data_IF_480883798631
#
_entry.id   IF_480883798631
#
_cell.length_a   1.000
_cell.length_b   1.000
_cell.length_c   1.000
_cell.angle_alpha   90.00
_cell.angle_beta   90.00
_cell.angle_gamma   90.00
#
_symmetry.space_group_name_H-M   'P 1'
#
loop_
_entity.id
_entity.type
_entity.pdbx_description
1 polymer ?
#
# COMPACT_ATOMS: atom_id res chain seq x y z
N UNK A 1 17.70 36.61 4.79
CA UNK A 1 17.32 36.02 3.23
C UNK A 1 16.72 35.19 3.45
N UNK A 2 15.10 35.42 2.96
CA UNK A 2 14.02 34.36 3.24
C UNK A 2 14.20 33.21 1.69
N UNK A 3 14.53 32.15 1.94
CA UNK A 3 14.43 31.12 0.53
C UNK A 3 13.14 31.48 0.19
N UNK A 4 12.80 31.91 -0.51
CA UNK A 4 11.01 31.13 -1.05
C UNK A 4 11.12 30.26 -1.27
N UNK A 5 10.50 28.85 -0.82
CA UNK A 5 10.12 28.13 -1.38
C UNK A 5 9.30 27.73 -2.83
N UNK A 6 9.99 27.15 -3.47
CA UNK A 6 9.96 27.11 -4.54
C UNK A 6 9.05 25.56 -4.73
N UNK A 7 7.55 25.63 -5.02
CA UNK A 7 6.78 24.44 -5.08
C UNK A 7 7.47 23.37 -5.85
N UNK A 8 8.05 23.69 -7.07
CA UNK A 8 8.25 23.11 -8.38
C UNK A 8 9.99 22.04 -7.63
N UNK A 9 10.50 22.85 -6.64
CA UNK A 9 11.61 22.22 -6.20
C UNK A 9 11.51 20.97 -5.39
N UNK A 10 10.49 21.78 -4.27
CA UNK A 10 9.96 20.55 -3.93
C UNK A 10 9.33 18.94 -4.19
N UNK A 11 8.61 19.45 -5.11
CA UNK A 11 7.88 18.16 -6.14
C UNK A 11 8.53 17.95 -6.58
N UNK A 12 9.90 17.89 -7.08
CA UNK A 12 10.64 17.03 -7.95
C UNK A 12 11.60 16.00 -6.52
N UNK A 13 11.47 16.93 -5.51
CA UNK A 13 12.55 15.72 -4.47
C UNK A 13 11.36 14.63 -4.39
N UNK A 14 10.23 14.97 -3.99
CA UNK A 14 8.81 14.21 -3.90
C UNK A 14 9.50 13.33 -5.05
N UNK A 15 8.93 13.96 -5.91
CA UNK A 15 9.43 12.50 -7.20
C UNK A 15 10.03 11.69 -7.26
N UNK A 16 11.32 12.12 -6.77
CA UNK A 16 12.84 11.44 -6.55
C UNK A 16 12.30 10.20 -5.80
N UNK A 17 12.11 11.03 -4.59
CA UNK A 17 11.53 9.46 -3.01
C UNK A 17 10.67 9.02 -3.85
N UNK A 18 9.56 9.24 -4.58
CA UNK A 18 8.29 8.25 -4.58
C UNK A 18 9.12 7.09 -5.33
N UNK A 19 9.54 7.18 -6.68
CA UNK A 19 10.73 6.29 -7.42
C UNK A 19 11.30 5.60 -6.80
N UNK A 20 11.90 6.11 -5.78
CA UNK A 20 12.67 5.00 -4.73
C UNK A 20 11.79 4.10 -3.50
N UNK A 21 11.19 4.63 -3.54
CA UNK A 21 10.09 3.89 -2.82
C UNK A 21 9.28 2.78 -3.75
N UNK A 22 8.82 3.17 -4.57
CA UNK A 22 8.43 2.31 -5.61
C UNK A 22 9.30 0.50 -6.06
N UNK A 23 10.74 1.18 -6.11
CA UNK A 23 11.86 0.66 -6.60
C UNK A 23 12.05 -0.58 -5.35
N UNK A 24 11.88 -0.12 -4.05
CA UNK A 24 11.47 -0.51 -2.51
C UNK A 24 10.79 -1.80 -2.58
N UNK A 25 9.48 -1.31 -3.23
CA UNK A 25 8.43 -1.82 -2.83
C UNK A 25 8.57 -2.99 -3.98
N UNK A 26 8.40 -2.97 -4.99
CA UNK A 26 8.83 -4.26 -5.81
C UNK A 26 10.08 -4.94 -5.89
N UNK A 27 11.06 -4.46 -5.49
CA UNK A 27 12.45 -5.02 -5.34
C UNK A 27 12.33 -6.11 -3.56
N UNK A 28 11.06 -5.55 -2.93
CA UNK A 28 10.91 -6.80 -1.61
C UNK A 28 9.95 -7.37 -2.02
N UNK A 29 8.76 -7.79 -3.02
CA UNK A 29 7.66 -8.25 -3.26
C UNK A 29 8.49 -9.48 -4.21
N UNK A 30 9.79 -9.28 -5.27
CA UNK A 30 10.02 -10.11 -6.03
C UNK A 30 10.99 -11.19 -5.07
N UNK A 31 11.57 -10.32 -4.17
CA UNK A 31 12.33 -11.30 -3.33
C UNK A 31 12.02 -12.13 -2.04
N UNK A 32 11.00 -11.66 -1.61
CA UNK A 32 9.89 -12.74 -1.07
C UNK A 32 9.39 -13.62 -1.56
N UNK A 33 8.22 -13.58 -3.00
CA UNK A 33 7.80 -14.44 -3.82
C UNK A 33 8.11 -13.89 -5.27
N UNK A 34 8.43 -15.34 -6.19
CA UNK A 34 8.15 -14.83 -7.57
C UNK A 34 6.80 -15.07 -8.03
N UNK A 35 6.24 -15.46 -7.89
CA UNK A 35 4.64 -16.01 -8.02
C UNK A 35 3.81 -14.52 -7.97
N UNK A 36 4.18 -13.32 -7.41
CA UNK A 36 3.08 -12.54 -7.33
C UNK A 36 3.76 -11.40 -8.10
N UNK A 37 2.88 -10.38 -8.74
CA UNK A 37 3.39 -9.16 -9.06
C UNK A 37 2.57 -8.19 -7.44
N UNK A 38 3.48 -6.87 -7.87
CA UNK A 38 3.23 -6.00 -6.70
C UNK A 38 1.43 -5.13 -6.58
N UNK A 39 0.95 -5.84 -7.62
CA UNK A 39 -0.74 -5.32 -7.66
C UNK A 39 -1.13 -6.61 -7.31
N UNK A 40 -0.69 -7.40 -7.29
CA UNK A 40 -1.46 -9.22 -7.10
C UNK A 40 -1.28 -8.57 -4.95
N UNK A 41 0.30 -8.57 -4.71
CA UNK A 41 0.75 -8.34 -3.18
C UNK A 41 -0.17 -7.12 -2.80
N UNK A 42 -0.80 -6.38 -3.34
CA UNK A 42 -0.89 -5.09 -2.07
C UNK A 42 -2.51 -5.55 -2.43
N UNK A 43 -2.93 -6.34 -3.46
CA UNK A 43 -4.56 -6.78 -3.18
C UNK A 43 -4.65 -8.13 -2.04
N UNK A 44 -4.02 -8.71 -1.98
CA UNK A 44 -3.36 -9.85 -0.77
C UNK A 44 -3.30 -9.05 0.51
N UNK A 45 -2.93 -7.53 0.51
CA UNK A 45 -2.11 -6.93 1.60
C UNK A 45 -3.33 -6.22 2.41
N UNK A 46 -4.32 -5.59 1.35
CA UNK A 46 -5.83 -5.18 2.05
C UNK A 46 -6.46 -6.12 2.25
N UNK A 47 -6.42 -7.36 1.91
CA UNK A 47 -7.47 -8.58 2.67
C UNK A 47 -6.79 -9.17 3.77
N UNK A 48 -5.27 -9.06 4.02
CA UNK A 48 -4.90 -8.91 5.08
C UNK A 48 -5.13 -7.65 6.06
N UNK A 49 -5.49 -6.69 6.15
CA UNK A 49 -5.63 -5.44 7.18
C UNK A 49 -6.89 -5.24 7.07
N UNK A 50 -7.78 -5.48 6.28
CA UNK A 50 -9.63 -5.81 6.01
C UNK A 50 -10.02 -6.62 6.42
N UNK A 51 -9.78 -8.50 6.88
CA UNK A 51 -10.26 -8.97 7.06
C UNK A 51 -11.88 -8.99 7.60
N UNK A 52 -12.91 -9.64 7.66
CA UNK A 52 -13.11 -10.10 5.92
C UNK A 52 -13.50 -8.69 5.67
N UNK A 53 -13.52 -8.87 3.62
CA UNK A 53 -13.42 -8.09 3.19
C UNK A 53 -14.10 -8.11 1.70
N UNK A 54 -14.84 -7.67 1.24
CA UNK A 54 -15.54 -8.13 -0.10
C UNK A 54 -14.63 -7.47 -0.85
N UNK A 55 -15.01 -8.50 -2.37
CA UNK A 55 -14.33 -7.65 -3.53
C UNK A 55 -13.56 -6.47 -4.18
N UNK A 56 -15.32 -5.98 -3.59
CA UNK A 56 -15.53 -4.33 -4.06
C UNK A 56 -15.37 -3.41 -3.83
N UNK A 57 -14.82 -3.78 -2.02
CA UNK A 57 -14.07 -3.22 -1.46
C UNK A 57 -12.43 -3.30 -1.66
N UNK A 58 -12.22 -4.26 -2.09
CA UNK A 58 -10.71 -4.24 -2.30
C UNK A 58 -10.64 -3.30 -4.06
N UNK A 59 -10.97 -3.39 -4.70
CA UNK A 59 -11.39 -2.95 -6.11
C UNK A 59 -10.90 -1.20 -5.60
N UNK A 60 -12.22 -0.78 -4.95
CA UNK A 60 -11.98 0.84 -4.27
C UNK A 60 -10.81 1.21 -3.75
N UNK A 61 -10.30 0.74 -2.74
CA UNK A 61 -9.01 0.91 -1.91
C UNK A 61 -8.09 0.99 -3.20
N UNK A 62 -7.55 0.20 -3.90
CA UNK A 62 -6.83 0.30 -4.85
C UNK A 62 -7.02 0.95 -6.14
N UNK A 63 -7.92 1.34 -6.09
CA UNK A 63 -8.36 1.95 -7.35
C UNK A 63 -8.51 1.60 -8.55
N UNK A 64 -8.49 0.49 -8.48
CA UNK A 64 -8.29 -0.71 -10.07
C UNK A 64 -9.99 -1.36 -10.17
N UNK A 65 -9.99 -1.28 -11.63
CA UNK A 65 -11.28 -1.82 -12.07
C UNK A 65 -11.55 -3.48 -11.35
N UNK A 66 -12.91 -3.76 -11.47
CA UNK A 66 -13.25 -4.76 -10.69
C UNK A 66 -12.86 -6.92 -11.10
N UNK A 67 -12.42 -6.06 -13.09
CA UNK A 67 -11.79 -7.32 -13.61
C UNK A 67 -10.18 -7.66 -12.98
N UNK A 68 -9.58 -6.43 -13.00
CA UNK A 68 -8.18 -6.59 -12.04
C UNK A 68 -8.25 -7.27 -11.08
N UNK A 69 -9.13 -6.82 -10.30
CA UNK A 69 -9.02 -7.37 -8.65
C UNK A 69 -9.51 -8.65 -8.97
N UNK A 70 -10.87 -8.97 -9.76
CA UNK A 70 -10.69 -10.45 -9.58
C UNK A 70 -9.66 -11.71 -9.97
N UNK A 71 -8.68 -11.32 -11.19
CA UNK A 71 -8.23 -11.72 -11.52
C UNK A 71 -6.67 -11.50 -10.30
N UNK A 72 -6.43 -10.95 -10.13
CA UNK A 72 -5.46 -10.81 -8.95
C UNK A 72 -5.85 -12.13 -7.97
N UNK A 73 -6.85 -11.84 -7.00
CA UNK A 73 -8.11 -12.85 -6.15
C UNK A 73 -7.88 -13.92 -6.64
N UNK A 74 -7.93 -14.46 -7.99
CA UNK A 74 -7.94 -15.92 -8.23
C UNK A 74 -6.97 -16.22 -8.15
N UNK A 75 -5.92 -15.54 -8.57
CA UNK A 75 -4.66 -15.77 -8.38
C UNK A 75 -3.94 -16.11 -7.37
N UNK A 76 -4.25 -15.24 -6.60
CA UNK A 76 -3.52 -15.39 -4.69
C UNK A 76 -4.85 -17.09 -4.55
N UNK A 77 -6.07 -17.24 -4.63
CA UNK A 77 -6.74 -18.08 -4.26
C UNK A 77 -5.60 -19.02 -4.71
N UNK A 78 -5.23 -19.37 -6.07
CA UNK A 78 -5.05 -20.41 -6.47
C UNK A 78 -3.52 -20.80 -6.23
N UNK A 79 -2.66 -19.98 -5.73
CA UNK A 79 -1.65 -19.61 -4.64
C UNK A 79 -2.57 -20.12 -3.15
N UNK A 80 -3.25 -20.15 -2.56
CA UNK A 80 -3.45 -20.54 -1.29
C UNK A 80 -3.55 -19.66 -0.38
N UNK A 81 -3.14 -18.77 -0.92
CA UNK A 81 -2.54 -17.24 -0.13
C UNK A 81 -3.79 -16.15 0.43
N UNK A 82 -5.24 -16.59 -0.44
CA UNK A 82 -6.49 -16.22 0.12
C UNK A 82 -7.64 -17.33 0.13
N UNK A 83 -8.59 -17.06 0.92
CA UNK A 83 -9.97 -18.13 0.74
C UNK A 83 -11.09 -17.12 0.21
N UNK A 84 -11.65 -17.95 -0.09
CA UNK A 84 -13.07 -16.61 -0.87
C UNK A 84 -14.56 -17.62 -0.31
N UNK A 85 -15.41 -16.98 0.20
CA UNK A 85 -16.89 -16.84 0.68
C UNK A 85 -17.93 -16.29 0.16
N UNK A 86 -18.89 -17.24 0.06
CA UNK A 86 -19.95 -16.59 -0.10
C UNK A 86 -20.52 -15.01 1.03
N UNK A 87 -20.68 -14.24 1.19
CA UNK A 87 -21.30 -13.39 2.08
C UNK A 87 -22.76 -13.25 2.69
N UNK A 88 -22.43 -13.86 3.62
CA UNK A 88 -23.94 -14.36 4.04
C UNK A 88 -25.38 -12.99 4.49
N UNK A 89 -24.62 -11.93 4.20
CA UNK A 89 -25.51 -11.11 4.35
C UNK A 89 -25.91 -10.40 2.74
N UNK A 90 -25.09 -10.86 1.79
CA UNK A 90 -25.70 -10.79 0.26
C UNK A 90 -24.91 -11.61 -0.05
N UNK A 91 -25.59 -12.56 -1.20
CA UNK A 91 -24.88 -13.88 -2.04
C UNK A 91 -24.18 -13.00 -3.03
N UNK A 92 -24.63 -11.39 -3.24
CA UNK A 92 -24.00 -11.58 -4.46
C UNK A 92 -22.53 -10.43 -4.47
N UNK A 93 -22.00 -10.75 -3.47
CA UNK A 93 -20.60 -10.49 -2.81
C UNK A 93 -19.81 -11.85 -2.74
N UNK A 94 -18.71 -11.85 -2.59
CA UNK A 94 -17.89 -12.90 -2.47
C UNK A 94 -17.21 -11.98 -1.19
N UNK A 95 -16.34 -12.66 0.06
CA UNK A 95 -15.90 -12.27 1.24
C UNK A 95 -14.31 -12.78 1.09
N UNK A 96 -13.53 -12.04 1.04
CA UNK A 96 -11.97 -12.50 0.65
C UNK A 96 -11.62 -12.62 2.57
N UNK A 97 -10.68 -13.66 2.32
CA UNK A 97 -10.03 -13.95 4.09
C UNK A 97 -8.55 -14.24 3.37
N UNK A 98 -7.50 -13.97 4.33
CA UNK A 98 -6.45 -13.99 4.28
C UNK A 98 -5.85 -15.74 4.90
N UNK A 99 -5.25 -16.51 4.20
CA UNK A 99 -4.72 -18.02 4.73
C UNK A 99 -3.76 -17.38 5.51
N UNK A 100 -3.06 -18.54 6.19
CA UNK A 100 -2.18 -18.51 7.46
C UNK A 100 -0.63 -18.11 6.09
N UNK A 101 -0.67 -18.85 5.26
CA UNK A 101 0.32 -18.82 4.22
C UNK A 101 0.24 -17.01 3.72
N UNK A 102 -0.80 -16.42 3.23
CA UNK A 102 -1.01 -15.04 2.99
C UNK A 102 -0.55 -13.92 3.95
N UNK A 103 -0.70 -14.40 4.95
CA UNK A 103 -0.55 -13.64 6.61
C UNK A 103 1.00 -13.79 6.39
N UNK A 104 1.78 -14.56 6.26
CA UNK A 104 3.21 -14.91 6.44
C UNK A 104 3.91 -14.29 5.56
N UNK A 105 3.25 -14.63 3.95
CA UNK A 105 3.73 -13.52 3.08
C UNK A 105 4.20 -12.11 3.13
N UNK A 106 2.72 -11.92 3.76
CA UNK A 106 2.61 -10.07 4.00
C UNK A 106 3.65 -9.55 5.11
N UNK A 107 3.67 -10.56 6.05
CA UNK A 107 4.92 -10.25 7.35
C UNK A 107 6.09 -10.45 6.99
N UNK A 108 6.85 -11.73 6.09
CA UNK A 108 7.83 -11.35 5.47
C UNK A 108 8.37 -10.00 4.68
N UNK A 109 7.37 -10.06 3.98
CA UNK A 109 7.70 -8.46 2.60
C UNK A 109 7.97 -7.03 3.78
N UNK A 110 6.97 -7.19 5.02
CA UNK A 110 7.17 -5.86 5.73
C UNK A 110 8.15 -6.15 6.55
N UNK A 111 9.12 -7.41 6.73
CA UNK A 111 10.41 -7.28 7.55
C UNK A 111 11.15 -6.99 6.86
N UNK A 112 11.12 -7.00 5.65
CA UNK A 112 12.37 -7.00 4.94
C UNK A 112 12.80 -5.63 4.21
N UNK A 113 10.78 -4.95 4.13
CA UNK A 113 10.92 -3.65 3.98
C UNK A 113 11.28 -2.71 4.55
N UNK A 114 10.95 -2.82 5.84
CA UNK A 114 11.93 -1.94 7.14
C UNK A 114 12.93 -2.38 7.58
N UNK A 115 13.72 -4.00 6.93
CA UNK A 115 15.25 -3.68 6.67
C UNK A 115 15.81 -2.73 5.43
N UNK A 116 15.55 -3.06 4.85
CA UNK A 116 16.12 -2.24 3.63
C UNK A 116 16.22 -0.36 3.92
N UNK A 117 14.49 -0.19 4.55
CA UNK A 117 14.40 1.28 5.15
C UNK A 117 15.38 1.77 5.74
N UNK A 118 15.45 1.32 6.86
CA UNK A 118 16.43 1.43 8.17
C UNK A 118 18.37 0.74 7.48
N UNK A 119 18.00 0.45 6.19
CA UNK A 119 19.42 0.36 5.88
C UNK A 119 19.80 1.49 5.25
N UNK A 120 18.77 2.44 4.63
CA UNK A 120 18.81 3.57 4.09
C UNK A 120 19.34 4.33 4.74
N UNK A 121 18.16 4.69 6.07
CA UNK A 121 18.13 5.66 6.96
C UNK A 121 19.69 5.54 7.91
N UNK A 122 20.30 4.21 8.54
CA UNK A 122 21.67 4.50 8.51
C UNK A 122 22.38 5.00 7.96
N UNK A 123 22.18 5.29 6.72
CA UNK A 123 23.41 5.66 5.58
C UNK A 123 23.08 7.57 5.90
N UNK A 124 22.06 8.07 6.76
CA UNK A 124 22.02 9.41 6.73
C UNK A 124 22.84 9.90 7.84
N UNK A 125 23.55 10.93 8.22
CA UNK A 125 23.81 11.66 9.44
C UNK A 125 22.75 11.70 10.14
N UNK A 126 22.88 11.64 11.55
CA UNK A 126 22.30 11.50 12.66
C UNK A 126 21.17 12.37 12.33
N UNK A 127 21.63 13.80 12.26
CA UNK A 127 20.55 14.85 11.98
C UNK A 127 19.81 14.84 10.98
N UNK A 128 20.11 14.35 9.83
CA UNK A 128 19.68 14.22 8.37
C UNK A 128 18.31 13.26 8.43
N UNK A 129 19.04 12.07 9.36
CA UNK A 129 17.92 10.99 9.97
C UNK A 129 16.51 11.40 10.42
N UNK A 130 17.20 12.15 11.50
CA UNK A 130 16.13 12.64 12.27
C UNK A 130 14.69 13.54 11.79
N UNK A 131 15.79 14.74 10.97
CA UNK A 131 14.64 15.71 10.00
C UNK A 131 14.14 14.17 8.84
N UNK A 132 14.52 13.57 8.28
CA UNK A 132 13.58 12.66 7.37
C UNK A 132 12.84 11.85 8.09
N UNK A 133 12.96 11.28 9.25
CA UNK A 133 12.30 10.30 9.98
C UNK A 133 10.98 11.39 10.00
N UNK A 134 10.75 12.75 10.59
CA UNK A 134 9.71 13.92 11.02
C UNK A 134 9.35 14.14 9.40
N UNK A 135 9.70 14.21 8.49
CA UNK A 135 9.56 14.61 6.94
C UNK A 135 8.23 13.85 6.29
N UNK A 136 8.92 12.34 6.96
CA UNK A 136 7.90 11.23 6.43
C UNK A 136 6.49 10.91 7.45
N UNK A 137 6.65 10.93 8.40
CA UNK A 137 5.33 11.17 9.25
C UNK A 137 4.81 11.90 9.37
N UNK A 138 5.07 13.41 8.64
CA UNK A 138 4.09 14.57 8.76
C UNK A 138 3.47 14.54 6.83
N UNK A 139 4.39 13.62 6.24
CA UNK A 139 3.85 13.40 4.90
C UNK A 139 2.97 12.56 4.91
N UNK A 140 3.40 11.24 5.08
CA UNK A 140 2.38 10.33 5.68
C UNK A 140 0.90 11.05 5.99
N UNK A 141 1.27 11.74 7.38
CA UNK A 141 -0.16 12.31 7.74
C UNK A 141 -0.95 13.13 6.72
N UNK A 142 -0.44 14.10 6.20
CA UNK A 142 -0.84 15.03 5.55
C UNK A 142 -1.79 14.46 3.96
N UNK A 143 -0.77 13.43 3.37
CA UNK A 143 -1.75 12.46 2.72
C UNK A 143 -3.02 11.97 2.66
N UNK A 144 -3.03 11.25 4.34
CA UNK A 144 -3.98 10.76 4.66
C UNK A 144 -5.59 11.76 5.21
N UNK A 145 -5.06 13.14 5.99
CA UNK A 145 -6.18 14.04 5.44
C UNK A 145 -6.63 14.25 3.97
N UNK A 146 -5.60 14.70 2.97
CA UNK A 146 -6.56 14.82 1.91
C UNK A 146 -7.40 13.57 1.85
N UNK A 147 -6.80 12.58 1.38
CA UNK A 147 -7.49 11.21 1.21
C UNK A 147 -8.83 11.47 1.77
N UNK A 148 -9.17 11.47 3.11
CA UNK A 148 -10.33 11.84 4.19
C UNK A 148 -11.14 13.28 3.60
N UNK A 149 -10.42 14.13 2.87
CA UNK A 149 -11.60 15.18 2.60
C UNK A 149 -12.39 15.24 1.47
N UNK A 150 -11.34 14.14 0.19
CA UNK A 150 -11.82 13.47 -0.70
C UNK A 150 -12.83 12.74 -0.82
N UNK A 151 -13.09 12.12 0.01
CA UNK A 151 -13.92 10.75 0.77
C UNK A 151 -15.13 11.45 1.29
N UNK A 152 -15.15 12.51 1.62
CA UNK A 152 -16.19 13.37 2.55
C UNK A 152 -17.60 13.71 1.56
N UNK A 153 -18.53 13.55 1.60
CA UNK A 153 -19.67 13.60 0.62
C UNK A 153 -20.08 15.19 0.71
N UNK A 154 -19.65 15.75 2.18
CA UNK A 154 -19.78 17.15 2.38
C UNK A 154 -19.68 18.28 1.64
N UNK A 155 -18.76 18.50 0.55
CA UNK A 155 -18.11 19.71 -0.33
C UNK A 155 -18.47 19.41 -1.79
N UNK A 156 -19.07 18.47 -2.09
CA UNK A 156 -19.89 18.18 -3.42
C UNK A 156 -21.35 19.28 -4.04
N UNK A 157 -21.58 19.90 -2.66
CA UNK A 157 -23.01 21.08 -2.75
C UNK A 157 -22.56 22.23 -2.51
N UNK A 158 -21.62 22.50 -3.72
CA UNK A 158 -21.65 24.29 -3.19
C UNK A 158 -21.05 24.37 -5.01
#
# INVERSE_FOLDING_TARGET
MTQTWQAEDGAEAALAVLRAMVTIANSTVERNTEQLTLTQFRALRVVVDRTPVTMGKVARELALNPSSVTRACDRLGTLALLEKAPNPLNRRETLLAPTGAGRQLVDRVDRDRRRVLAGVLRRLGPGARDAAIQAFERFAAAVEAEESDARSPLRRAT
#
